data_IF_974911058192
#
_entry.id   IF_974911058192
#
_cell.length_a   1.000
_cell.length_b   1.000
_cell.length_c   1.000
_cell.angle_alpha   90.00
_cell.angle_beta   90.00
_cell.angle_gamma   90.00
#
_symmetry.space_group_name_H-M   'P 1'
#
loop_
_entity.id
_entity.type
_entity.pdbx_description
1 polymer ?
#
# COMPACT_ATOMS: atom_id res chain seq x y z
N UNK A 1 10.70 -5.08 0.41
CA UNK A 1 9.03 -4.23 0.24
C UNK A 1 9.00 -4.04 -1.25
N UNK A 2 10.08 -3.50 -1.64
CA UNK A 2 9.93 -2.64 -2.86
C UNK A 2 9.26 -3.33 -3.82
N UNK A 3 9.27 -4.82 -4.53
CA UNK A 3 7.70 -5.77 -5.15
C UNK A 3 6.74 -5.17 -4.68
N UNK A 4 6.32 -5.34 -3.35
CA UNK A 4 4.92 -5.01 -2.55
C UNK A 4 4.40 -3.59 -2.77
N UNK A 5 5.26 -2.47 -2.75
CA UNK A 5 4.70 -1.42 -3.43
C UNK A 5 4.76 -0.94 -4.79
N UNK A 6 5.27 -2.11 -5.59
CA UNK A 6 4.83 -2.41 -7.23
C UNK A 6 3.78 -2.82 -7.33
N UNK A 7 3.22 -3.98 -6.74
CA UNK A 7 2.07 -4.26 -6.83
C UNK A 7 0.86 -3.19 -6.68
N UNK A 8 1.01 -2.54 -4.92
CA UNK A 8 0.41 -1.24 -4.38
C UNK A 8 -0.27 -0.64 -5.61
N UNK A 9 0.80 0.08 -6.63
CA UNK A 9 0.60 1.32 -7.28
C UNK A 9 -0.08 0.36 -8.58
N UNK A 10 -0.35 -0.84 -9.03
CA UNK A 10 -0.66 -1.65 -10.24
C UNK A 10 -2.17 -1.65 -9.33
N UNK A 11 -2.80 -1.77 -8.18
CA UNK A 11 -4.12 -1.86 -7.86
C UNK A 11 -4.36 -3.50 -7.80
N UNK A 12 -3.83 -4.05 -7.29
CA UNK A 12 -3.63 -5.73 -6.80
C UNK A 12 -3.99 -6.33 -5.95
N UNK A 13 -4.65 -5.57 -4.59
CA UNK A 13 -4.53 -6.12 -3.18
C UNK A 13 -4.44 -7.42 -3.18
N UNK A 14 -5.35 -8.31 -3.95
CA UNK A 14 -5.30 -9.69 -3.96
C UNK A 14 -3.72 -10.42 -4.21
N UNK A 15 -2.78 -9.83 -4.87
CA UNK A 15 -1.01 -10.52 -5.11
C UNK A 15 -0.72 -9.69 -4.13
N UNK A 16 -0.60 -8.54 -3.92
CA UNK A 16 -0.01 -8.05 -2.44
C UNK A 16 0.01 -8.95 -1.27
N UNK A 17 -1.18 -9.24 -0.92
CA UNK A 17 -1.77 -10.12 -0.04
C UNK A 17 -0.91 -11.62 0.09
N UNK A 18 -1.16 -12.29 -1.23
CA UNK A 18 -0.74 -13.74 -1.55
C UNK A 18 0.98 -13.35 -1.10
N UNK A 19 1.67 -11.84 -1.92
CA UNK A 19 3.06 -12.39 -1.95
C UNK A 19 3.63 -11.89 -0.43
N UNK A 20 2.43 -10.80 0.65
CA UNK A 20 2.70 -11.34 1.71
C UNK A 20 2.89 -12.48 2.88
N UNK A 21 1.90 -13.29 2.34
CA UNK A 21 1.55 -14.69 3.32
C UNK A 21 3.13 -15.43 2.46
N UNK A 22 3.53 -15.33 1.17
CA UNK A 22 4.53 -15.57 0.79
C UNK A 22 6.31 -15.63 1.33
N UNK A 23 5.97 -14.28 1.54
CA UNK A 23 7.18 -13.69 2.56
C UNK A 23 6.95 -14.30 3.74
N UNK A 24 6.04 -14.14 4.72
CA UNK A 24 5.57 -14.78 6.10
C UNK A 24 6.27 -15.61 6.23
N UNK A 25 5.66 -16.59 5.20
CA UNK A 25 5.91 -18.49 5.31
C UNK A 25 7.24 -18.93 4.99
N UNK A 26 8.02 -17.83 4.08
CA UNK A 26 10.01 -17.82 3.39
C UNK A 26 10.55 -17.48 4.51
N UNK A 27 10.58 -16.49 5.59
CA UNK A 27 11.31 -15.64 6.30
C UNK A 27 10.50 -15.28 7.41
N UNK A 28 10.77 -16.09 8.61
CA UNK A 28 10.22 -16.06 9.95
C UNK A 28 10.12 -14.89 10.95
N UNK A 29 11.10 -13.85 10.25
CA UNK A 29 11.65 -12.94 10.74
C UNK A 29 10.71 -11.42 10.10
N UNK A 30 10.44 -11.87 8.86
CA UNK A 30 9.61 -10.91 7.92
C UNK A 30 8.19 -10.69 8.48
N UNK A 31 7.40 -11.63 9.39
CA UNK A 31 6.48 -11.35 9.66
C UNK A 31 6.29 -10.84 10.80
N UNK A 32 7.27 -10.38 11.91
CA UNK A 32 7.23 -9.26 12.73
C UNK A 32 8.45 -7.65 12.10
N UNK A 33 8.28 -7.91 11.03
CA UNK A 33 9.09 -6.67 10.43
C UNK A 33 8.17 -5.44 9.76
N UNK A 34 8.59 -4.67 10.16
CA UNK A 34 7.77 -3.29 10.46
C UNK A 34 7.11 -3.19 8.90
N UNK A 35 8.00 -3.31 7.94
CA UNK A 35 7.31 -3.08 6.68
C UNK A 35 6.03 -3.79 6.29
N UNK A 36 6.07 -5.25 6.93
CA UNK A 36 4.83 -6.24 6.64
C UNK A 36 3.75 -5.57 7.24
N UNK A 37 3.63 -5.11 8.78
CA UNK A 37 2.83 -4.63 9.60
C UNK A 37 2.23 -3.36 8.83
N UNK A 38 2.84 -2.69 8.42
CA UNK A 38 2.94 -1.14 7.38
C UNK A 38 1.80 -1.59 6.25
N UNK A 39 2.59 -2.85 5.47
CA UNK A 39 1.69 -3.34 3.62
C UNK A 39 -0.06 -3.92 4.14
N UNK A 40 0.24 -4.85 5.54
CA UNK A 40 -1.29 -5.37 6.05
C UNK A 40 -1.98 -3.92 6.29
N UNK A 41 -1.68 -3.18 6.76
CA UNK A 41 -2.77 -2.17 7.48
C UNK A 41 -3.08 -1.46 6.03
N UNK A 42 -1.93 -1.39 5.20
CA UNK A 42 -1.96 -0.23 3.69
C UNK A 42 -3.42 -1.14 3.02
N UNK A 43 -3.23 -2.69 2.98
CA UNK A 43 -4.20 -3.33 2.04
C UNK A 43 -5.33 -3.46 3.15
N UNK A 44 -5.88 -3.38 3.82
CA UNK A 44 -6.45 -3.21 4.93
C UNK A 44 -7.90 -2.08 4.80
N UNK A 45 -6.75 -0.87 4.54
CA UNK A 45 -7.45 0.40 4.46
C UNK A 45 -7.92 0.14 2.34
N UNK A 46 -7.37 -0.17 1.94
CA UNK A 46 -7.62 -0.28 0.61
C UNK A 46 -9.51 -1.02 0.26
N UNK A 47 -9.08 -2.34 0.88
CA UNK A 47 -10.27 -3.22 1.14
C UNK A 47 -11.47 -2.44 1.56
N UNK A 48 -11.13 -1.69 2.52
CA UNK A 48 -12.38 -0.63 3.41
C UNK A 48 -12.80 0.44 2.53
N UNK A 49 -12.05 0.50 0.99
CA UNK A 49 -12.34 1.88 0.38
C UNK A 49 -12.13 2.94 0.90
N UNK A 50 -11.19 2.86 2.34
CA UNK A 50 -10.37 4.47 2.92
C UNK A 50 -9.26 4.80 3.05
N UNK A 51 -9.38 5.89 1.84
CA UNK A 51 -8.31 6.38 1.70
C UNK A 51 -7.34 7.53 2.61
N UNK A 52 -8.40 7.75 3.47
CA UNK A 52 -8.53 8.81 4.69
C UNK A 52 -7.06 7.49 5.95
N UNK A 53 -7.61 6.49 5.97
CA UNK A 53 -6.70 5.74 6.59
C UNK A 53 -5.50 5.07 6.53
N UNK A 54 -5.83 4.97 4.88
CA UNK A 54 -4.57 4.47 4.24
C UNK A 54 -3.09 5.81 4.54
N UNK A 55 -4.08 6.76 4.28
CA UNK A 55 -2.87 8.08 4.19
C UNK A 55 -1.98 8.46 5.75
N UNK A 56 -3.10 8.07 6.80
CA UNK A 56 -2.94 7.91 8.13
C UNK A 56 -1.59 7.14 8.42
N UNK A 57 -1.72 5.83 7.96
CA UNK A 57 -1.27 4.71 8.24
C UNK A 57 0.50 4.92 7.42
N UNK A 58 0.69 5.96 5.92
CA UNK A 58 1.49 6.07 5.71
C UNK A 58 2.17 6.95 6.02
N UNK A 59 1.85 7.88 6.83
CA UNK A 59 2.03 9.20 7.37
C UNK A 59 2.52 9.01 9.10
N UNK A 60 2.18 7.69 9.35
CA UNK A 60 3.07 7.49 11.39
C UNK A 60 4.03 6.36 10.59
N UNK A 61 4.09 5.39 9.32
CA UNK A 61 4.80 4.99 9.02
C UNK A 61 6.34 5.87 8.78
N UNK A 62 6.10 6.89 7.74
CA UNK A 62 7.12 7.98 7.47
C UNK A 62 7.76 8.35 8.76
N UNK A 63 6.92 9.00 9.30
CA UNK A 63 7.72 9.63 11.07
C UNK A 63 8.57 8.77 11.74
N UNK A 64 8.30 7.68 11.71
CA UNK A 64 9.24 6.43 12.44
C UNK A 64 10.52 6.01 11.40
N UNK A 65 10.29 5.63 9.61
CA UNK A 65 11.07 5.36 8.80
C UNK A 65 10.50 6.01 7.37
N UNK A 66 11.62 7.05 7.48
CA UNK A 66 11.65 7.77 6.18
C UNK A 66 11.81 7.16 5.17
N UNK A 67 10.49 7.77 4.46
CA UNK A 67 10.06 7.13 2.85
C UNK A 67 10.93 7.94 1.79
N UNK A 68 11.61 7.44 1.08
CA UNK A 68 12.39 7.82 0.22
C UNK A 68 11.06 8.32 -0.98
N UNK A 69 11.58 9.35 -1.88
CA UNK A 69 10.59 10.28 -2.89
C UNK A 69 10.35 9.08 -3.52
N UNK A 70 10.81 8.48 -4.22
CA UNK A 70 10.31 7.26 -5.32
C UNK A 70 9.36 6.47 -4.35
N UNK A 71 9.14 5.95 -2.91
CA UNK A 71 7.93 5.21 -2.38
C UNK A 71 7.08 5.77 -1.67
N UNK A 72 6.86 7.17 -1.86
CA UNK A 72 6.20 8.37 -1.52
C UNK A 72 5.10 8.22 -2.80
N UNK A 73 5.83 8.33 -3.83
CA UNK A 73 5.35 8.58 -5.32
C UNK A 73 4.62 7.46 -5.78
N UNK A 74 4.91 6.17 -4.88
CA UNK A 74 3.93 4.64 -5.79
C UNK A 74 2.81 4.85 -4.72
N UNK A 75 3.12 5.17 -3.32
CA UNK A 75 1.57 5.27 -2.36
C UNK A 75 1.21 6.12 -2.75
N UNK A 76 0.99 7.33 -3.22
CA UNK A 76 0.56 8.53 -3.87
C UNK A 76 -0.70 7.67 -4.95
N UNK A 77 0.22 7.20 -5.55
CA UNK A 77 -0.46 6.47 -7.02
C UNK A 77 -1.67 5.56 -6.37
N UNK A 78 -1.20 4.65 -5.69
CA UNK A 78 -2.05 3.74 -5.11
C UNK A 78 -3.08 4.14 -4.38
N UNK A 79 -3.16 5.91 -3.45
CA UNK A 79 -3.64 6.31 -3.04
C UNK A 79 -4.92 6.47 -3.72
N UNK A 80 -4.41 7.00 -5.18
CA UNK A 80 -5.45 7.58 -6.12
C UNK A 80 -7.16 6.47 -6.66
N UNK A 81 -6.07 5.39 -7.05
CA UNK A 81 -7.28 4.25 -7.11
C UNK A 81 -7.72 3.63 -6.14
N UNK A 82 -7.46 3.65 -4.82
CA UNK A 82 -8.46 3.90 -3.67
C UNK A 82 -9.57 5.04 -3.94
N UNK A 83 -9.48 5.98 -3.75
CA UNK A 83 -10.29 7.36 -4.21
C UNK A 83 -11.01 7.22 -5.16
N UNK A 84 -10.68 6.50 -6.48
CA UNK A 84 -11.44 6.43 -7.26
C UNK A 84 -12.09 5.36 -7.77
N UNK A 85 -11.71 4.00 -6.91
CA UNK A 85 -12.95 3.11 -5.95
C UNK A 85 -14.01 3.78 -5.32
N UNK A 86 -13.84 4.40 -4.70
CA UNK A 86 -14.36 5.07 -3.34
C UNK A 86 -15.53 6.28 -3.92
N UNK A 87 -15.26 6.78 -4.87
CA UNK A 87 -15.53 7.88 -5.91
C UNK A 87 -15.71 7.14 -7.52
N UNK A 88 -16.96 6.40 -7.47
CA UNK A 88 -17.04 5.72 -8.46
C UNK A 88 -16.75 6.75 -9.92
N UNK A 89 -15.73 6.09 -10.72
CA UNK A 89 -15.40 7.11 -12.13
C UNK A 89 -15.50 9.01 -12.01
N UNK A 90 -14.43 9.28 -11.99
CA UNK A 90 -14.30 10.24 -12.88
C UNK A 90 -13.09 10.23 -13.30
N UNK A 91 -12.72 9.66 -14.70
CA UNK A 91 -11.60 9.56 -15.30
C UNK A 91 -10.84 11.21 -15.85
N UNK A 92 -9.49 10.85 -15.06
CA UNK A 92 -8.61 11.84 -15.28
C UNK A 92 -7.87 11.40 -16.31
N UNK A 93 -7.85 11.13 -17.31
CA UNK A 93 -7.24 11.37 -18.80
C UNK A 93 -5.98 12.90 -18.24
N UNK A 94 -4.70 12.74 -18.35
CA UNK A 94 -3.77 13.50 -17.97
C UNK A 94 -3.00 13.00 -19.27
N UNK A 95 -2.99 13.38 -20.58
CA UNK A 95 -2.21 13.39 -21.08
C UNK A 95 -1.08 14.82 -21.10
#
# INVERSE_FOLDING_TARGET
MNALLCYMAMGDEVAIKQKLDQYKGSDYTFADARECKFVEKLVQAWEESNADDYTDHCAEYNAISALDPWKTSLLVKAKRMIAAEAHGEEDVDLT
#
